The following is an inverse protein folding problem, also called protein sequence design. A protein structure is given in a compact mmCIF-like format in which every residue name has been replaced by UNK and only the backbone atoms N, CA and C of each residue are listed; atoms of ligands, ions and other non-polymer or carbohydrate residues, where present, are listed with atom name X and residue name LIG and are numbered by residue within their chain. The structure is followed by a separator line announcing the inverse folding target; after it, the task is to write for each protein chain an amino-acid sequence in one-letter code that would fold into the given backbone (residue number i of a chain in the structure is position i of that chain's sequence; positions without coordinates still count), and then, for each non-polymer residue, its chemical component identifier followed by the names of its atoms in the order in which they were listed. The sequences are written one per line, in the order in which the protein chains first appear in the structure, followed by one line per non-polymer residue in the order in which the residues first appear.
data_IF_797701244533
#
_entry.id   IF_797701244533
#
_cell.length_a   1.000
_cell.length_b   1.000
_cell.length_c   1.000
_cell.angle_alpha   90.00
_cell.angle_beta   90.00
_cell.angle_gamma   90.00
#
_symmetry.space_group_name_H-M   'P 1'
#
loop_
_entity.id
_entity.type
_entity.pdbx_description
1 polymer ?
#
# COMPACT_ATOMS: atom_id res chain seq x y z
N UNK A 1 -19.71 -11.86 20.11
CA UNK A 1 -18.28 -11.29 19.65
C UNK A 1 -17.16 -12.51 19.81
N UNK A 2 -17.64 -13.88 19.21
CA UNK A 2 -16.85 -14.89 19.87
C UNK A 2 -15.59 -14.36 18.86
N UNK A 3 -14.42 -14.14 19.56
CA UNK A 3 -13.22 -14.06 19.03
C UNK A 3 -12.66 -15.70 19.05
N UNK A 4 -12.54 -16.02 17.44
CA UNK A 4 -11.87 -17.28 17.90
C UNK A 4 -10.32 -17.44 17.65
N UNK A 5 -9.73 -18.05 18.27
CA UNK A 5 -7.90 -17.77 18.28
C UNK A 5 -7.70 -18.22 17.04
N UNK A 6 -8.64 -19.72 16.73
CA UNK A 6 -7.87 -20.43 15.70
C UNK A 6 -7.73 -19.31 14.20
N UNK A 7 -8.87 -18.20 14.17
CA UNK A 7 -9.31 -17.72 12.90
C UNK A 7 -7.53 -16.51 13.18
N UNK A 8 -7.84 -16.04 14.44
CA UNK A 8 -6.64 -15.30 15.06
C UNK A 8 -5.51 -15.32 14.53
N UNK A 9 -5.04 -16.43 15.04
CA UNK A 9 -3.89 -17.29 14.77
C UNK A 9 -3.26 -17.37 12.91
N UNK A 10 -4.84 -17.75 12.27
CA UNK A 10 -4.40 -17.46 11.14
C UNK A 10 -4.20 -16.27 10.16
N UNK A 11 -4.64 -14.94 10.94
CA UNK A 11 -4.25 -13.77 10.58
C UNK A 11 -3.08 -13.20 10.72
N UNK A 12 -2.47 -14.34 11.75
CA UNK A 12 -0.97 -13.51 12.53
C UNK A 12 0.18 -13.22 10.86
N UNK A 13 0.24 -13.67 10.09
CA UNK A 13 1.49 -13.20 9.08
C UNK A 13 0.57 -12.38 8.52
N UNK A 14 -0.43 -12.35 8.10
CA UNK A 14 -0.71 -10.75 7.63
C UNK A 14 -0.32 -9.55 8.61
N UNK A 15 -0.49 -9.74 9.69
CA UNK A 15 -1.08 -9.02 11.10
C UNK A 15 0.48 -8.72 11.09
N UNK A 16 1.54 -9.05 11.13
CA UNK A 16 3.19 -9.26 10.74
C UNK A 16 3.62 -7.76 9.81
N UNK A 17 3.44 -8.61 9.03
CA UNK A 17 3.45 -8.13 7.70
C UNK A 17 2.98 -6.02 7.66
N UNK A 18 1.76 -6.38 8.01
CA UNK A 18 0.98 -4.98 8.25
C UNK A 18 1.43 -4.26 9.18
N UNK A 19 2.52 -4.33 10.34
CA UNK A 19 2.86 -3.89 11.48
C UNK A 19 4.36 -3.37 10.82
N UNK A 20 4.81 -4.03 9.82
CA UNK A 20 6.06 -3.57 9.57
C UNK A 20 5.84 -3.16 8.14
N UNK A 21 4.44 -2.91 7.64
CA UNK A 21 4.18 -1.57 7.04
C UNK A 21 3.77 -0.62 7.26
N UNK A 22 3.23 -0.44 8.51
CA UNK A 22 2.88 0.54 9.25
C UNK A 22 4.25 1.44 9.97
N UNK A 23 5.29 0.39 10.41
CA UNK A 23 6.44 0.90 11.17
C UNK A 23 7.68 1.51 10.21
N UNK A 24 7.70 0.92 8.81
CA UNK A 24 8.69 1.38 8.06
C UNK A 24 8.23 2.65 7.40
N UNK A 25 6.34 2.74 6.84
CA UNK A 25 5.84 3.84 6.15
C UNK A 25 6.48 4.81 7.42
N UNK A 26 5.99 5.20 8.57
CA UNK A 26 6.24 6.18 9.64
C UNK A 26 7.65 6.52 9.59
N UNK A 27 8.85 5.23 9.81
CA UNK A 27 10.21 6.02 9.60
C UNK A 27 10.54 6.52 8.38
N UNK A 28 10.35 5.97 7.60
CA UNK A 28 10.21 6.67 5.83
C UNK A 28 9.83 8.31 5.74
N UNK A 29 8.83 8.50 6.14
CA UNK A 29 8.02 9.82 6.76
C UNK A 29 8.66 10.64 7.65
N UNK A 30 9.41 10.02 8.72
CA UNK A 30 10.44 10.74 9.39
C UNK A 30 11.95 11.01 8.64
N UNK A 31 12.49 10.42 7.93
CA UNK A 31 13.48 10.83 7.30
C UNK A 31 13.35 11.36 5.96
N UNK A 32 12.27 11.53 4.97
CA UNK A 32 11.75 11.68 3.78
C UNK A 32 10.98 12.61 3.80
N UNK A 33 11.02 13.97 3.24
CA UNK A 33 9.84 14.49 2.65
C UNK A 33 9.08 14.20 2.60
N UNK A 34 7.48 13.83 2.10
CA UNK A 34 6.20 13.34 1.41
C UNK A 34 6.64 13.57 0.03
N UNK A 35 6.83 14.44 -0.93
CA UNK A 35 6.82 14.24 -2.04
C UNK A 35 7.46 13.18 -2.62
N UNK A 36 8.48 12.46 -1.91
CA UNK A 36 9.65 11.97 -2.36
C UNK A 36 9.03 10.26 -1.90
N UNK A 37 8.32 9.92 -0.52
CA UNK A 37 7.76 8.96 0.11
C UNK A 37 6.56 8.56 -0.71
N UNK A 38 5.27 9.92 -1.42
CA UNK A 38 5.12 9.25 -2.63
C UNK A 38 5.41 8.75 -3.88
N UNK A 39 6.33 8.57 -4.41
CA UNK A 39 7.51 8.32 -5.54
C UNK A 39 7.53 6.94 -5.12
N UNK A 40 8.28 6.84 -3.71
CA UNK A 40 8.83 5.18 -2.85
C UNK A 40 7.32 4.30 -3.18
N UNK A 41 6.20 4.86 -2.34
CA UNK A 41 4.91 4.15 -2.70
C UNK A 41 4.81 3.71 -4.02
N UNK A 42 5.31 3.99 -5.04
CA UNK A 42 4.65 3.51 -6.20
C UNK A 42 5.65 2.29 -6.63
N UNK A 43 6.74 1.99 -6.07
CA UNK A 43 7.34 0.69 -6.20
C UNK A 43 6.72 -0.78 -5.61
N UNK A 44 5.84 -0.06 -4.87
CA UNK A 44 4.79 -1.05 -4.48
C UNK A 44 4.23 -2.00 -5.70
N UNK A 45 3.64 -0.95 -6.49
CA UNK A 45 3.35 -1.88 -7.09
C UNK A 45 3.93 -2.78 -8.44
N UNK A 46 5.44 -2.10 -8.59
CA UNK A 46 6.64 -3.59 -9.06
C UNK A 46 6.66 -4.55 -8.15
N UNK A 47 7.00 -4.30 -7.18
CA UNK A 47 6.63 -5.54 -5.79
C UNK A 47 5.66 -6.34 -6.45
N UNK A 48 4.64 -5.50 -5.82
CA UNK A 48 3.32 -6.58 -5.99
C UNK A 48 3.55 -7.50 -7.62
N UNK A 49 3.80 -6.79 -8.91
CA UNK A 49 4.10 -7.74 -9.87
C UNK A 49 4.94 -8.92 -9.56
N UNK A 50 5.77 -8.58 -9.28
CA UNK A 50 7.20 -9.72 -9.03
C UNK A 50 6.91 -10.24 -8.01
N UNK A 51 6.03 -10.40 -6.73
CA UNK A 51 5.82 -11.33 -5.83
C UNK A 51 4.02 -12.20 -5.75
N UNK A 52 3.56 -11.60 -6.88
CA UNK A 52 1.90 -12.19 -7.50
C UNK A 52 3.25 -13.28 -8.58
N UNK A 53 4.06 -13.09 -9.09
CA UNK A 53 4.81 -13.92 -9.66
C UNK A 53 5.05 -14.84 -9.50
N UNK A 54 6.08 -14.69 -7.87
CA UNK A 54 6.83 -15.26 -7.52
C UNK A 54 5.97 -16.65 -6.24
N UNK A 55 4.97 -15.78 -5.85
CA UNK A 55 4.39 -16.60 -5.06
C UNK A 55 2.82 -17.07 -5.22
N UNK A 56 2.00 -16.42 -6.08
CA UNK A 56 0.64 -16.67 -6.80
C UNK A 56 1.13 -17.67 -8.10
N UNK A 57 2.40 -17.69 -8.86
CA UNK A 57 2.74 -18.50 -10.12
C UNK A 57 1.58 -17.69 -11.33
N UNK A 58 1.33 -16.53 -10.97
CA UNK A 58 0.32 -15.79 -12.13
C UNK A 58 0.78 -15.25 -12.87
N UNK A 59 0.69 -15.12 -14.36
CA UNK A 59 1.59 -15.06 -15.07
C UNK A 59 1.03 -13.31 -15.31
N UNK A 60 2.13 -11.85 -15.90
CA UNK A 60 1.87 -11.27 -15.93
C UNK A 60 2.01 -11.11 -17.45
N UNK A 61 1.00 -9.83 -18.02
CA UNK A 61 1.23 -9.40 -19.74
C UNK A 61 2.41 -8.83 -19.68
N UNK A 62 2.78 -8.59 -20.68
CA UNK A 62 3.93 -7.84 -21.20
C UNK A 62 3.69 -6.13 -20.66
N UNK A 63 2.36 -5.89 -20.81
CA UNK A 63 2.11 -4.40 -20.60
C UNK A 63 2.40 -4.12 -19.64
N UNK A 64 2.22 -5.11 -18.13
CA UNK A 64 2.23 -4.99 -16.87
C UNK A 64 3.98 -4.51 -16.83
N UNK A 65 4.76 -5.72 -17.27
CA UNK A 65 6.42 -5.59 -17.15
C UNK A 65 6.06 -4.09 -18.02
N UNK A 66 5.86 -3.51 -18.73
CA UNK A 66 5.81 -2.24 -19.37
C UNK A 66 6.02 -0.96 -18.55
N UNK A 67 4.75 -1.29 -17.52
CA UNK A 67 4.58 -0.28 -16.34
C UNK A 67 5.17 0.09 -16.02
N UNK A 68 5.89 -1.46 -15.20
CA UNK A 68 6.64 -1.32 -14.01
C UNK A 68 8.37 -0.97 -14.68
N UNK A 69 8.86 -0.77 -15.80
CA UNK A 69 10.27 -0.69 -16.37
C UNK A 69 10.07 1.27 -16.50
N UNK A 70 8.66 2.03 -16.37
CA UNK A 70 8.33 3.55 -16.35
C UNK A 70 8.32 3.66 -14.98
N UNK A 71 7.94 3.01 -14.11
CA UNK A 71 7.90 3.49 -12.53
C UNK A 71 9.09 3.13 -11.98
N UNK A 72 10.11 1.77 -12.65
CA UNK A 72 11.63 2.33 -12.68
C UNK A 72 12.31 3.20 -13.11
N UNK A 73 12.01 3.70 -14.45
CA UNK A 73 12.74 4.90 -14.35
C UNK A 73 12.59 6.02 -14.21
N UNK A 74 11.24 6.34 -13.46
CA UNK A 74 10.40 7.57 -12.79
C UNK A 74 11.05 7.84 -11.52
N UNK A 75 11.55 6.20 -10.49
CA UNK A 75 12.06 6.27 -9.61
C UNK A 75 13.38 7.17 -9.62
N UNK A 76 13.92 6.44 -10.37
CA UNK A 76 15.81 6.66 -10.71
C UNK A 76 15.76 8.38 -10.88
N UNK A 77 14.53 8.42 -11.34
CA UNK A 77 15.13 9.84 -12.43
C UNK A 77 14.93 10.83 -10.91
N UNK A 78 14.14 10.54 -10.26
CA UNK A 78 13.46 11.36 -8.64
C UNK A 78 14.56 10.97 -7.83
N UNK A 79 15.18 9.93 -7.40
CA UNK A 79 16.71 9.90 -6.73
C UNK A 79 17.58 10.85 -7.00
N UNK A 80 17.18 11.02 -8.64
CA UNK A 80 19.09 11.63 -8.92
C UNK A 80 18.73 13.21 -9.00
N UNK A 81 17.19 13.51 -8.96
CA UNK A 81 16.93 14.99 -8.57
C UNK A 81 17.00 15.24 -7.18
N UNK A 82 16.75 14.04 -6.50
CA UNK A 82 16.24 14.51 -4.79
C UNK A 82 17.98 14.37 -4.35
N UNK A 83 18.91 13.86 -4.92
CA UNK A 83 20.24 13.81 -4.92
C UNK A 83 21.04 15.12 -5.04
N UNK A 84 20.66 15.65 -6.78
CA UNK A 84 21.21 16.69 -6.98
C UNK A 84 20.30 17.79 -6.21
N UNK A 85 19.63 18.21 -5.57
CA UNK A 85 18.65 18.87 -4.57
C UNK A 85 19.89 18.71 -2.86
N UNK A 86 20.41 17.55 -2.51
CA UNK A 86 20.61 17.53 -1.14
C UNK A 86 19.89 16.99 -0.22
N UNK A 87 18.93 16.29 -0.28
CA UNK A 87 17.71 15.99 0.32
C UNK A 87 17.81 15.11 0.70
N UNK A 88 18.29 14.13 -0.60
CA UNK A 88 18.21 12.40 -0.36
C UNK A 88 19.03 11.99 0.82
N UNK A 89 17.87 11.18 1.95
CA UNK A 89 18.25 10.31 2.60
C UNK A 89 17.94 8.97 2.10
N UNK A 90 19.44 8.39 2.08
CA UNK A 90 19.55 6.95 2.17
C UNK A 90 19.16 6.03 3.07
N UNK A 91 19.26 6.12 4.05
CA UNK A 91 17.98 5.60 5.30
C UNK A 91 16.51 5.61 4.74
N UNK A 92 15.97 6.93 4.43
CA UNK A 92 14.96 7.21 4.08
C UNK A 92 14.64 6.63 2.77
N UNK A 93 15.19 6.15 1.74
CA UNK A 93 14.70 5.65 0.53
C UNK A 93 14.90 4.10 1.13
N UNK A 94 15.70 3.18 1.66
CA UNK A 94 15.69 2.30 2.05
C UNK A 94 14.47 1.93 2.64
N UNK A 95 13.96 2.65 3.79
CA UNK A 95 12.85 2.27 4.58
C UNK A 95 11.67 2.70 3.80
N UNK A 96 11.44 3.38 2.71
CA UNK A 96 10.49 3.74 1.72
C UNK A 96 10.60 2.31 0.74
N UNK A 97 11.42 1.79 0.65
CA UNK A 97 11.53 0.25 -0.34
C UNK A 97 10.85 -0.91 0.49
N UNK A 98 11.42 -0.74 1.57
CA UNK A 98 11.16 -2.28 2.40
C UNK A 98 9.57 -1.77 2.90
N UNK A 99 9.20 -0.43 3.00
CA UNK A 99 8.16 -0.15 3.11
C UNK A 99 6.95 -0.37 1.87
N UNK A 100 7.37 -0.60 0.89
CA UNK A 100 6.71 -0.99 -0.41
C UNK A 100 6.62 -2.21 -0.56
N UNK A 101 7.73 -3.07 -0.24
CA UNK A 101 7.58 -4.14 -0.28
C UNK A 101 6.78 -4.88 0.78
N UNK A 102 6.46 -3.94 2.45
CA UNK A 102 5.64 -4.72 2.94
C UNK A 102 4.42 -4.34 2.50
N UNK A 103 4.23 -3.31 1.82
CA UNK A 103 2.27 -2.58 1.03
C UNK A 103 2.13 -3.71 0.72
N UNK A 104 3.05 -4.41 -0.80
CA UNK A 104 2.27 -5.49 -1.51
C UNK A 104 2.24 -6.82 -0.92
N UNK A 105 3.75 -7.49 -0.03
CA UNK A 105 2.71 -8.58 0.82
C UNK A 105 2.01 -8.59 1.36
N UNK A 106 1.64 -7.35 2.00
CA UNK A 106 0.45 -7.03 2.94
C UNK A 106 -0.77 -7.49 1.75
N UNK A 107 -0.96 -6.75 0.46
CA UNK A 107 -1.80 -7.04 -0.29
C UNK A 107 -2.13 -8.42 -0.62
N UNK A 108 -0.93 -9.39 -0.88
CA UNK A 108 -1.11 -10.58 -1.32
C UNK A 108 -1.35 -11.43 0.13
N UNK A 109 -1.15 -11.49 1.60
CA UNK A 109 -1.45 -12.12 1.88
C UNK A 109 -2.62 -11.27 2.45
N UNK A 110 -3.08 -10.63 2.49
CA UNK A 110 -5.05 -10.09 2.52
C UNK A 110 -5.44 -11.04 1.37
N UNK A 111 -5.15 -11.44 0.12
CA UNK A 111 -6.07 -12.38 -0.62
C UNK A 111 -5.94 -13.58 -0.44
N UNK A 112 -5.00 -13.69 0.28
CA UNK A 112 -4.46 -15.52 0.52
C UNK A 112 -5.04 -15.92 1.88
N UNK A 113 -5.31 -14.93 2.72
CA UNK A 113 -6.03 -15.30 4.02
C UNK A 113 -7.54 -14.88 4.26
N UNK A 114 -8.77 -13.43 3.01
CA UNK A 114 -9.24 -14.25 2.73
C UNK A 114 -10.54 -15.08 3.26
N UNK A 115 -10.29 -15.75 2.52
CA UNK A 115 -11.07 -17.15 2.57
C UNK A 115 -11.10 -17.60 4.05
N UNK A 116 -9.70 -17.42 4.72
CA UNK A 116 -10.16 -17.93 6.10
C UNK A 116 -11.31 -17.60 7.23
N UNK A 117 -11.38 -16.33 6.07
CA UNK A 117 -12.49 -15.29 7.25
C UNK A 117 -13.45 -15.44 6.27
N UNK A 118 -14.15 -15.91 5.84
CA UNK A 118 -15.57 -16.38 5.45
C UNK A 118 -16.14 -15.04 4.06
N UNK A 119 -15.00 -14.41 3.62
CA UNK A 119 -15.09 -13.26 2.32
C UNK A 119 -15.10 -12.19 3.18
N UNK A 120 -15.30 -12.42 4.48
CA UNK A 120 -15.66 -11.31 4.77
C UNK A 120 -14.56 -10.24 5.24
N UNK A 121 -14.09 -9.00 4.47
CA UNK A 121 -13.39 -7.80 4.71
C UNK A 121 -13.00 -7.36 6.04
N UNK A 122 -14.20 -7.27 6.89
CA UNK A 122 -15.20 -6.36 7.83
C UNK A 122 -14.27 -7.42 9.29
N UNK A 123 -14.56 -8.97 8.81
CA UNK A 123 -13.64 -9.74 9.63
C UNK A 123 -12.49 -9.96 9.87
N UNK A 124 -11.81 -9.65 8.41
CA UNK A 124 -10.24 -9.48 8.42
C UNK A 124 -9.84 -8.64 8.90
N UNK A 125 -10.11 -7.14 8.77
CA UNK A 125 -9.86 -6.17 9.25
C UNK A 125 -9.77 -6.02 10.96
N UNK A 126 -11.21 -6.68 11.63
CA UNK A 126 -11.24 -6.76 12.68
C UNK A 126 -10.23 -7.46 13.38
N UNK A 127 -9.93 -8.58 12.98
CA UNK A 127 -8.76 -9.86 13.65
C UNK A 127 -7.18 -9.24 12.98
N UNK A 128 -7.09 -8.12 12.04
CA UNK A 128 -5.91 -8.28 11.91
C UNK A 128 -5.61 -6.91 13.18
N UNK A 129 -6.67 -5.68 12.85
CA UNK A 129 -6.30 -5.00 13.70
C UNK A 129 -6.21 -5.30 15.78
N UNK A 130 -6.71 -6.28 16.28
CA UNK A 130 -6.58 -6.87 17.56
C UNK A 130 -5.00 -7.47 17.18
N UNK A 131 -5.11 -8.16 16.44
CA UNK A 131 -3.71 -8.28 16.44
C UNK A 131 -2.08 -7.51 16.82
N UNK A 132 -3.03 -6.43 15.90
CA UNK A 132 -1.60 -5.22 15.61
C UNK A 132 -1.31 -4.98 16.72
N UNK A 133 -2.55 -4.88 17.75
CA UNK A 133 -2.34 -4.01 19.00
C UNK A 133 -1.53 -4.75 19.84
N UNK A 134 -1.45 -6.15 19.89
CA UNK A 134 -0.85 -6.90 20.47
C UNK A 134 0.50 -6.82 20.37
N UNK A 135 0.93 -6.76 18.60
CA UNK A 135 2.23 -7.28 18.31
C UNK A 135 2.85 -5.39 18.37
N UNK A 136 1.90 -4.50 18.53
CA UNK A 136 2.85 -3.39 18.57
C UNK A 136 3.45 -3.06 19.69
N UNK A 137 3.17 -3.76 20.83
CA UNK A 137 3.34 -3.70 21.90
C UNK A 137 5.04 -4.27 22.17
N UNK A 138 5.06 -5.31 22.39
CA UNK A 138 6.62 -5.67 21.92
C UNK A 138 7.56 -4.93 20.84
N UNK A 139 7.17 -4.44 19.86
CA UNK A 139 7.71 -3.65 18.99
C UNK A 139 8.68 -2.31 19.50
N UNK A 140 7.16 -1.65 20.17
CA UNK A 140 7.65 -0.57 21.06
C UNK A 140 8.72 -0.63 21.88
N UNK A 141 8.91 -2.04 22.55
CA UNK A 141 9.76 -2.12 23.38
C UNK A 141 11.37 -2.08 23.12
N UNK A 142 11.14 -2.87 21.45
CA UNK A 142 12.42 -3.69 21.43
C UNK A 142 13.26 -1.84 20.00
N UNK A 143 12.72 -1.10 19.99
CA UNK A 143 11.91 -0.05 19.17
C UNK A 143 12.67 1.15 20.30
N UNK A 144 12.40 0.89 21.49
CA UNK A 144 12.79 1.56 22.76
C UNK A 144 12.07 2.85 22.80
N UNK A 145 11.25 2.84 21.99
CA UNK A 145 9.62 4.24 21.70
C UNK A 145 9.07 4.41 23.18
N UNK A 146 9.43 3.00 24.02
CA UNK A 146 8.34 3.28 25.47
C UNK A 146 9.64 4.28 26.19
N UNK A 147 10.58 4.22 26.29
CA UNK A 147 11.08 5.44 27.00
C UNK A 147 11.19 7.07 26.38
N UNK A 148 11.16 7.25 24.97
CA UNK A 148 10.88 8.08 24.33
C UNK A 148 9.19 8.37 25.47
N UNK A 149 8.55 7.45 25.18
CA UNK A 149 6.71 8.19 25.22
C UNK A 149 7.32 8.39 27.02
N UNK A 150 7.84 7.79 27.83
CA UNK A 150 7.95 7.88 28.71
C UNK A 150 8.63 9.44 29.38
N UNK A 151 9.30 10.01 28.10
CA UNK A 151 10.33 11.20 28.94
C UNK A 151 9.76 12.08 27.83
N UNK A 152 8.38 11.49 27.05
CA UNK A 152 7.52 13.31 26.18
C UNK A 152 6.36 13.60 27.48
N UNK A 153 7.08 14.96 27.40
CA UNK A 153 6.22 16.00 28.76
C UNK A 153 4.68 16.70 28.43
N UNK A 154 4.18 15.93 27.28
CA UNK A 154 2.74 16.33 26.54
C UNK A 154 1.75 15.10 27.02
N UNK A 155 2.48 14.19 27.66
CA UNK A 155 1.86 12.72 26.89
C UNK A 155 0.48 12.56 27.95
N UNK A 156 0.75 13.50 29.28
CA UNK A 156 -1.53 13.61 29.80
C UNK A 156 -1.71 14.84 28.99
N UNK A 157 -1.35 15.19 28.62
CA UNK A 157 -2.02 16.63 28.07
C UNK A 157 -3.07 15.97 26.81
N UNK A 158 -4.74 16.70 27.35
CA UNK A 158 -5.59 16.27 26.73
C UNK A 158 -5.78 16.47 25.11
N UNK A 159 -4.36 17.75 24.93
CA UNK A 159 -4.75 18.27 23.32
C UNK A 159 -4.12 17.33 22.57
N UNK A 160 -3.43 16.36 23.16
CA UNK A 160 -2.39 15.53 22.62
C UNK A 160 -3.21 14.06 22.22
N UNK A 161 -4.17 13.45 23.87
CA UNK A 161 -5.10 12.96 23.36
C UNK A 161 -6.08 13.22 22.36
N UNK A 162 -6.59 14.23 22.47
CA UNK A 162 -7.31 14.57 21.33
C UNK A 162 -7.17 14.50 20.22
N UNK A 163 -6.02 15.09 19.83
CA UNK A 163 -5.44 14.45 18.03
C UNK A 163 -5.15 13.60 18.23
N UNK A 164 -4.51 12.64 19.26
CA UNK A 164 -4.20 10.95 18.65
C UNK A 164 -5.68 10.32 18.51
N UNK A 165 -7.13 10.89 18.98
CA UNK A 165 -8.33 9.98 18.91
C UNK A 165 -8.74 10.40 17.74
N UNK A 166 -8.87 11.67 17.34
CA UNK A 166 -9.32 12.51 15.69
C UNK A 166 -8.14 11.60 15.10
N UNK A 167 -6.96 11.58 15.01
CA UNK A 167 -6.44 10.91 14.19
C UNK A 167 -6.46 9.43 13.86
N UNK A 168 -7.15 8.83 14.94
CA UNK A 168 -7.40 7.24 14.98
C UNK A 168 -9.24 7.30 14.39
N UNK A 169 -9.70 8.27 14.56
CA UNK A 169 -11.18 8.50 14.07
C UNK A 169 -11.18 8.33 12.96
N UNK A 170 -10.56 9.12 12.31
CA UNK A 170 -9.69 9.32 10.56
C UNK A 170 -9.59 8.14 9.90
N UNK A 171 -8.49 7.66 10.60
CA UNK A 171 -8.07 6.33 9.96
C UNK A 171 -8.96 5.27 10.41
N UNK A 172 -9.37 4.87 11.18
CA UNK A 172 -11.32 4.41 11.03
C UNK A 172 -11.88 4.26 9.78
N UNK A 173 -12.27 5.87 10.07
CA UNK A 173 -13.07 6.50 8.88
C UNK A 173 -12.59 6.12 7.73
N UNK A 174 -11.34 6.18 6.81
CA UNK A 174 -10.89 5.78 6.12
C UNK A 174 -10.93 4.60 5.64
N UNK A 175 -10.76 4.04 6.30
CA UNK A 175 -10.70 2.04 6.58
C UNK A 175 -12.56 2.13 6.01
N UNK A 176 -13.01 2.80 6.70
CA UNK A 176 -14.73 2.27 6.43
C UNK A 176 -15.65 2.75 4.78
N UNK A 177 -14.55 4.23 4.73
CA UNK A 177 -15.05 4.65 3.47
C UNK A 177 -14.40 4.14 1.66
N UNK A 178 -13.57 3.58 2.31
CA UNK A 178 -12.61 3.13 1.52
C UNK A 178 -13.50 1.61 0.84
N UNK A 179 -13.68 0.77 2.00
CA UNK A 179 -14.81 -0.26 1.83
C UNK A 179 -16.37 0.11 1.24
N UNK A 180 -16.47 1.17 1.49
CA UNK A 180 -17.71 1.23 0.76
C UNK A 180 -17.51 1.91 -0.87
N UNK A 181 -16.64 2.55 -0.67
CA UNK A 181 -15.94 3.19 -2.12
C UNK A 181 -15.90 1.59 -3.13
N UNK A 182 -15.24 0.39 -2.97
CA UNK A 182 -14.85 -0.52 -2.93
C UNK A 182 -16.42 -1.21 -3.25
N UNK A 183 -17.22 -1.51 -2.70
CA UNK A 183 -18.30 -2.63 -2.48
C UNK A 183 -19.76 -1.22 -3.46
N UNK A 184 -19.68 -0.15 -3.47
CA UNK A 184 -20.30 0.66 -4.08
C UNK A 184 -20.33 1.21 -5.81
N UNK A 185 -18.92 1.14 -6.14
CA UNK A 185 -18.56 1.22 -7.52
C UNK A 185 -17.73 0.12 -7.93
N UNK A 186 -16.17 0.02 -8.09
CA UNK A 186 -15.26 -1.50 -8.19
C UNK A 186 -13.81 -0.87 -7.56
N UNK A 187 -13.48 -2.21 -7.75
CA UNK A 187 -11.71 -2.08 -6.82
C UNK A 187 -11.34 -1.46 -8.43
N UNK A 188 -11.58 -0.88 -9.04
CA UNK A 188 -10.43 -0.41 -10.51
C UNK A 188 -11.00 1.35 -10.12
N UNK A 189 -12.15 1.89 -9.80
CA UNK A 189 -12.49 2.74 -9.41
C UNK A 189 -11.82 3.19 -8.34
N UNK A 190 -11.63 2.49 -7.48
CA UNK A 190 -11.35 2.46 -5.76
C UNK A 190 -9.87 2.69 -6.28
N UNK A 191 -8.86 2.11 -7.14
CA UNK A 191 -7.07 2.58 -7.29
C UNK A 191 -7.01 3.63 -8.29
N UNK A 192 -8.25 4.14 -8.88
CA UNK A 192 -7.85 5.34 -10.05
C UNK A 192 -8.07 6.46 -9.07
N UNK A 193 -8.98 6.56 -8.38
CA UNK A 193 -9.43 7.58 -6.85
C UNK A 193 -8.07 7.13 -6.12
N UNK A 194 -7.37 6.07 -5.82
CA UNK A 194 -6.38 6.45 -5.18
C UNK A 194 -5.36 6.93 -5.89
N UNK A 195 -4.81 7.10 -6.99
CA UNK A 195 -3.96 7.88 -7.83
C UNK A 195 -4.63 8.80 -7.88
N UNK A 196 -5.57 9.44 -7.79
CA UNK A 196 -5.95 10.67 -8.02
C UNK A 196 -5.70 11.23 -6.74
N UNK A 197 -6.01 10.90 -5.53
CA UNK A 197 -5.90 11.12 -4.39
C UNK A 197 -4.16 11.66 -4.13
N UNK A 198 -3.34 10.57 -4.80
CA UNK A 198 -1.51 10.82 -4.53
C UNK A 198 -1.06 11.96 -5.39
N UNK A 199 -1.76 12.07 -6.34
CA UNK A 199 -1.38 13.30 -7.47
C UNK A 199 -1.51 14.52 -6.87
N UNK A 200 -2.97 14.91 -6.22
CA UNK A 200 -3.26 15.93 -5.73
C UNK A 200 -2.48 15.88 -3.77
N UNK A 201 -2.18 14.88 -3.43
CA UNK A 201 -1.55 15.19 -2.38
C UNK A 201 -0.42 15.44 -2.75
N UNK A 202 0.89 15.18 -3.55
CA UNK A 202 2.32 15.82 -4.12
C UNK A 202 1.67 16.79 -4.32
N UNK A 203 0.98 17.39 -4.91
CA UNK A 203 0.75 19.16 -5.79
C UNK A 203 0.79 19.89 -4.33
N UNK A 204 -0.40 19.26 -3.49
CA UNK A 204 -0.74 20.09 -2.08
C UNK A 204 0.75 20.13 -1.33
N UNK A 205 1.62 19.29 -0.83
CA UNK A 205 2.35 18.82 -0.34
C UNK A 205 3.70 20.00 -0.77
N UNK A 206 4.23 19.72 -2.35
CA UNK A 206 4.94 20.93 -2.95
C UNK A 206 4.89 22.56 -2.33
N UNK A 207 3.37 22.57 -2.25
CA UNK A 207 2.42 24.14 -2.57
C UNK A 207 2.85 24.45 -0.94
N UNK A 208 2.54 23.64 0.10
CA UNK A 208 2.37 23.68 1.45
C UNK A 208 3.60 24.03 2.19
N UNK A 209 4.63 23.13 1.95
CA UNK A 209 5.80 23.40 2.49
C UNK A 209 6.74 24.42 1.44
N UNK A 210 6.38 24.87 0.33
CA UNK A 210 6.85 26.24 -0.19
C UNK A 210 8.07 25.53 -1.16
N UNK A 211 7.97 24.28 -1.59
CA UNK A 211 9.00 23.60 -2.09
C UNK A 211 9.63 23.22 -3.67
N UNK A 212 10.79 24.40 -3.78
CA UNK A 212 11.07 24.91 -5.23
C UNK A 212 11.47 23.15 -6.40
N UNK A 213 10.92 22.30 -6.78
CA UNK A 213 11.32 21.32 -7.51
C UNK A 213 10.99 22.05 -8.96
N UNK A 214 12.56 20.70 -9.55
CA UNK A 214 12.84 21.15 -10.74
C UNK A 214 11.87 20.46 -11.64
N UNK A 215 11.67 21.49 -13.41
CA UNK A 215 11.10 20.42 -14.16
C UNK A 215 11.12 18.76 -14.22
N UNK A 216 12.91 18.45 -13.81
CA UNK A 216 12.76 16.62 -14.35
C UNK A 216 11.89 16.11 -13.04
N UNK A 217 12.10 16.56 -11.18
CA UNK A 217 11.67 16.22 -10.62
C UNK A 217 9.83 16.27 -10.97
N UNK A 218 9.31 16.71 -11.29
CA UNK A 218 7.57 16.57 -11.98
C UNK A 218 7.94 16.03 -12.95
N UNK A 219 8.77 15.80 -14.20
CA UNK A 219 8.29 14.62 -15.11
C UNK A 219 8.66 13.43 -14.16
N UNK A 220 9.84 13.37 -13.05
CA UNK A 220 9.29 11.67 -12.17
C UNK A 220 8.64 11.44 -11.77
N UNK A 221 8.01 12.42 -11.12
CA UNK A 221 6.15 12.37 -10.13
C UNK A 221 5.41 11.85 -11.45
N UNK A 222 5.42 11.92 -12.47
CA UNK A 222 4.02 11.75 -13.84
C UNK A 222 4.96 11.01 -14.13
N UNK A 223 5.84 10.38 -14.54
CA UNK A 223 6.08 9.21 -14.72
C UNK A 223 5.52 8.19 -14.20
N UNK A 224 5.80 8.02 -12.68
CA UNK A 224 5.87 7.07 -11.54
C UNK A 224 4.23 7.19 -11.32
N UNK A 225 3.45 8.02 -11.59
CA UNK A 225 1.91 8.16 -11.12
C UNK A 225 1.51 7.13 -12.77
N UNK A 226 1.57 8.11 -13.60
CA UNK A 226 1.12 7.32 -15.06
C UNK A 226 1.47 6.19 -15.12
N UNK A 227 2.10 5.88 -15.02
CA UNK A 227 3.08 4.34 -14.72
C UNK A 227 2.14 3.21 -13.81
N UNK A 228 1.93 3.96 -12.82
CA UNK A 228 0.82 2.97 -11.88
C UNK A 228 -0.56 3.10 -11.89
N UNK A 229 -0.94 3.92 -12.60
CA UNK A 229 -2.56 4.42 -13.09
C UNK A 229 -2.72 3.30 -14.31
N UNK A 230 -1.78 3.41 -15.38
CA UNK A 230 -1.71 2.75 -16.27
C UNK A 230 -1.36 1.28 -16.35
N UNK A 231 -0.96 0.63 -15.26
CA UNK A 231 -0.43 -0.58 -14.65
C UNK A 231 -2.11 -1.16 -13.76
N UNK A 232 -2.76 -0.22 -13.67
CA UNK A 232 -4.25 -0.61 -12.69
C UNK A 232 -5.38 -0.68 -13.92
N UNK A 233 -5.24 -0.24 -15.22
CA UNK A 233 -5.72 -0.31 -16.09
C UNK A 233 -5.41 -1.54 -16.81
N UNK A 234 -4.71 -1.73 -17.10
CA UNK A 234 -3.87 -2.93 -18.00
C UNK A 234 -4.24 -4.07 -17.07
N UNK A 235 -4.47 -4.37 -15.71
CA UNK A 235 -4.65 -5.56 -14.83
C UNK A 235 -6.37 -5.49 -14.87
N UNK A 236 -7.13 -3.75 -14.95
CA UNK A 236 -8.26 -4.24 -15.01
C UNK A 236 -8.63 -4.60 -16.07
N UNK A 237 -8.06 -4.32 -17.14
CA UNK A 237 -8.46 -4.68 -18.62
C UNK A 237 -8.23 -6.52 -18.80
N UNK A 238 -6.74 -6.71 -18.12
CA UNK A 238 -7.00 -8.28 -18.50
C UNK A 238 -7.78 -9.20 -17.36
N UNK A 239 -8.35 -8.71 -16.37
CA UNK A 239 -9.53 -9.28 -15.16
C UNK A 239 -10.67 -9.54 -16.08
N UNK A 240 -11.45 -8.36 -17.07
CA UNK A 240 -12.30 -8.22 -17.83
C UNK A 240 -12.55 -9.10 -18.86
N UNK A 241 -10.84 -9.57 -19.57
CA UNK A 241 -11.22 -10.49 -20.49
C UNK A 241 -11.46 -11.88 -20.15
N UNK A 242 -10.67 -12.36 -18.90
CA UNK A 242 -9.95 -13.49 -18.61
C UNK A 242 -11.98 -13.47 -17.50
N UNK A 243 -12.80 -12.90 -17.12
CA UNK A 243 -14.18 -13.36 -17.01
C UNK A 243 -14.93 -13.49 -18.24
N UNK A 244 -15.00 -12.64 -19.42
CA UNK A 244 -15.58 -13.09 -20.92
C UNK A 244 -15.15 -14.18 -21.25
N UNK A 245 -14.13 -15.08 -21.11
CA UNK A 245 -13.61 -16.40 -21.43
C UNK A 245 -13.92 -17.43 -21.07
N UNK A 246 -14.57 -17.58 -19.86
CA UNK A 246 -15.15 -18.49 -19.20
C UNK A 246 -16.17 -19.85 -20.01
N UNK A 247 -16.75 -19.15 -21.24
CA UNK A 247 -17.70 -19.90 -22.20
C UNK A 247 -17.01 -20.48 -23.16
N UNK A 248 -16.16 -20.29 -23.64
CA UNK A 248 -15.05 -21.07 -24.84
C UNK A 248 -14.69 -22.87 -24.46
N UNK A 249 -14.52 -22.93 -22.89
CA UNK A 249 -13.73 -23.81 -22.83
C UNK A 249 -14.94 -25.25 -22.49
N UNK A 250 -16.43 -24.76 -22.19
CA UNK A 250 -17.18 -26.31 -22.81
C UNK A 250 -18.31 -26.28 -23.68
N UNK A 251 -17.86 -25.51 -24.37
CA UNK A 251 -18.24 -26.19 -25.57
C UNK A 251 -17.01 -27.06 -26.48
N UNK A 252 -16.00 -26.97 -26.24
CA UNK A 252 -14.93 -27.79 -26.74
C UNK A 252 -15.55 -29.09 -26.52
N UNK A 253 -15.29 -29.76 -25.03
CA UNK A 253 -15.65 -31.06 -24.54
C UNK A 253 -17.03 -31.92 -25.10
N UNK A 254 -17.92 -30.90 -25.60
CA UNK A 254 -18.97 -31.24 -25.76
C UNK A 254 -19.42 -31.89 -27.50
N UNK A 255 -18.24 -31.74 -28.44
CA UNK A 255 -18.21 -31.71 -29.92
C UNK A 255 -17.40 -32.67 -30.08
N UNK A 256 -16.44 -33.21 -29.10
CA UNK A 256 -15.77 -34.70 -29.25
C UNK A 256 -16.48 -35.51 -28.81
N UNK A 257 -17.92 -35.86 -28.33
CA UNK A 257 -18.85 -36.60 -27.68
C UNK A 257 -20.02 -37.18 -28.37
N UNK A 258 -20.47 -36.71 -29.54
CA UNK A 258 -20.72 -36.77 -30.61
C UNK A 258 -20.63 -37.33 -31.99
#
# INVERSE_FOLDING_TARGET
LNLDLKVARSVLPLSVVFIGMITFNNLCLKYVGVPFYNVGRSLTTVFNVLLSYLLLKQTTSFYALLTCGVIIGGFWLGIDQEGAEGTLSLTGTIFGVLASLCVSLNAIYTKKVLPAVDHSIWRLTFYNNVNACVLFLPLMIVLGELRALLAFTHLSSAHFWLMMTLGGLFGFAIGYVTGLQIKFTSPLTHNVSGTAKACAQTVLAVLYYEEIKSFLWWTSNLMVLGGSSAYTWVRGWEMQKTQEDPSSKDGEKSAIRV
#
